data_IF_541020545740
#
_entry.id   IF_541020545740
#
_cell.length_a   1.000
_cell.length_b   1.000
_cell.length_c   1.000
_cell.angle_alpha   90.00
_cell.angle_beta   90.00
_cell.angle_gamma   90.00
#
_symmetry.space_group_name_H-M   'P 1'
#
loop_
_entity.id
_entity.type
_entity.pdbx_description
1 polymer ?
#
# COMPACT_ATOMS: atom_id res chain seq x y z
N UNK A 1 -12.19 4.71 19.13
CA UNK A 1 -12.25 5.15 20.86
C UNK A 1 -14.13 5.24 21.01
N UNK A 2 -14.02 4.12 21.78
CA UNK A 2 -15.39 3.38 21.89
C UNK A 2 -16.10 3.49 22.59
N UNK A 3 -17.02 4.56 23.07
CA UNK A 3 -17.19 4.71 24.74
C UNK A 3 -18.05 3.81 25.34
N UNK A 4 -17.40 3.22 26.18
CA UNK A 4 -18.04 2.21 27.29
C UNK A 4 -19.11 2.42 27.90
N UNK A 5 -20.20 2.61 28.00
CA UNK A 5 -21.32 3.58 28.04
C UNK A 5 -22.21 2.19 29.31
N UNK A 6 -21.80 2.38 30.39
CA UNK A 6 -22.54 1.57 31.43
C UNK A 6 -24.00 0.77 31.30
N UNK A 7 -24.41 -0.14 30.78
CA UNK A 7 -25.46 -0.57 30.28
C UNK A 7 -26.53 -0.27 31.33
N UNK A 8 -27.59 0.36 30.82
CA UNK A 8 -29.18 0.25 31.58
C UNK A 8 -29.49 -0.25 32.67
N UNK A 9 -29.07 -2.26 32.31
CA UNK A 9 -29.24 -3.05 33.74
C UNK A 9 -28.43 -2.49 34.69
N UNK A 10 -26.76 -2.60 34.35
CA UNK A 10 -25.37 -2.34 35.55
C UNK A 10 -26.30 -0.96 36.20
N UNK A 11 -27.20 -0.49 35.76
CA UNK A 11 -27.28 1.24 36.38
C UNK A 11 -28.32 0.65 37.51
N UNK A 12 -29.32 0.11 36.93
CA UNK A 12 -30.55 -0.64 37.73
C UNK A 12 -30.04 -2.00 38.89
N UNK A 13 -28.95 -2.74 38.63
CA UNK A 13 -28.20 -3.04 39.87
C UNK A 13 -27.93 -2.65 40.77
N UNK A 14 -26.66 -1.11 40.58
CA UNK A 14 -26.08 -0.28 40.95
C UNK A 14 -27.60 0.44 42.25
N UNK A 15 -28.18 0.67 41.80
CA UNK A 15 -29.14 1.30 42.17
C UNK A 15 -30.04 0.41 43.42
N UNK A 16 -30.10 -0.81 42.74
CA UNK A 16 -30.93 -1.83 43.95
C UNK A 16 -30.38 -1.78 44.93
N UNK A 17 -28.58 -2.06 45.42
CA UNK A 17 -27.53 -2.12 46.16
C UNK A 17 -27.78 -1.10 46.55
N UNK A 18 -27.26 0.09 46.13
CA UNK A 18 -27.27 1.77 46.89
C UNK A 18 -28.68 1.38 47.95
N UNK A 19 -29.63 1.19 46.94
CA UNK A 19 -31.11 1.57 48.12
C UNK A 19 -31.58 0.33 49.25
N UNK A 20 -30.61 -0.82 49.12
CA UNK A 20 -30.36 -1.57 50.48
C UNK A 20 -29.26 -1.27 51.47
N UNK A 21 -28.25 -0.83 50.89
CA UNK A 21 -27.35 -0.60 52.42
C UNK A 21 -28.23 0.93 52.44
N UNK A 22 -28.65 1.97 52.09
CA UNK A 22 -29.05 3.21 52.39
C UNK A 22 -30.02 2.90 53.58
N UNK A 23 -31.00 1.51 53.40
CA UNK A 23 -32.46 1.23 54.27
C UNK A 23 -31.98 0.42 55.57
N UNK A 24 -30.10 0.02 55.40
CA UNK A 24 -29.88 -0.72 56.36
C UNK A 24 -28.60 0.30 57.41
N UNK A 25 -28.96 1.95 56.89
CA UNK A 25 -28.20 3.10 58.10
C UNK A 25 -28.85 3.73 58.96
N UNK A 26 -30.38 3.11 59.05
CA UNK A 26 -31.27 4.34 59.80
C UNK A 26 -31.89 3.09 60.92
N UNK A 27 -30.94 2.79 61.75
CA UNK A 27 -31.00 2.48 63.35
C UNK A 27 -29.58 2.64 64.17
N UNK A 28 -29.14 3.81 64.59
CA UNK A 28 -28.71 3.60 65.85
C UNK A 28 -27.33 3.14 65.65
N UNK A 29 -26.69 4.69 66.46
CA UNK A 29 -25.44 4.83 66.86
C UNK A 29 -25.17 4.26 68.35
N UNK A 30 -23.64 3.81 68.40
CA UNK A 30 -22.62 4.52 69.18
C UNK A 30 -22.04 3.17 69.78
N UNK A 31 -20.26 3.23 69.44
CA UNK A 31 -19.44 3.68 69.90
C UNK A 31 -18.69 2.86 71.02
N UNK A 32 -17.30 2.56 70.52
CA UNK A 32 -16.34 2.27 71.69
C UNK A 32 -15.88 0.51 71.70
N UNK A 33 -14.86 0.14 70.94
CA UNK A 33 -13.63 -0.28 71.61
C UNK A 33 -13.91 -1.86 72.65
N UNK A 34 -13.72 -2.45 72.37
CA UNK A 34 -12.68 -3.90 73.06
C UNK A 34 -13.65 -5.23 73.34
N UNK A 35 -12.06 -5.94 73.43
CA UNK A 35 -12.38 -7.41 73.57
C UNK A 35 -13.49 -8.16 73.81
N UNK A 36 -13.01 -9.53 73.44
CA UNK A 36 -13.65 -10.63 73.24
C UNK A 36 -13.81 -11.22 74.94
N UNK A 37 -14.41 -10.92 76.00
CA UNK A 37 -14.81 -11.84 77.02
C UNK A 37 -16.18 -12.37 77.21
N UNK A 38 -15.76 -13.70 76.88
CA UNK A 38 -16.85 -14.81 77.63
C UNK A 38 -17.46 -14.40 78.67
N UNK A 39 -18.46 -13.95 79.51
CA UNK A 39 -18.95 -14.11 80.72
C UNK A 39 -20.19 -15.07 80.62
N UNK A 40 -20.28 -16.00 81.61
CA UNK A 40 -21.44 -17.21 81.79
C UNK A 40 -21.77 -16.49 83.33
N UNK A 41 -22.54 -16.18 83.01
CA UNK A 41 -24.16 -16.24 84.13
C UNK A 41 -24.87 -14.90 84.30
N UNK A 42 -25.94 -15.19 84.29
CA UNK A 42 -27.53 -14.58 84.81
C UNK A 42 -28.16 -15.89 84.70
N UNK A 43 -28.61 -16.66 85.38
CA UNK A 43 -30.12 -18.05 85.34
C UNK A 43 -30.94 -16.64 86.29
N UNK A 44 -31.72 -16.34 85.35
CA UNK A 44 -33.04 -16.28 85.89
C UNK A 44 -34.45 -16.49 85.50
N UNK A 45 -34.65 -17.89 86.19
CA UNK A 45 -35.86 -18.62 85.71
C UNK A 45 -37.44 -17.72 86.22
N UNK A 46 -38.17 -17.63 84.72
CA UNK A 46 -39.43 -17.57 84.71
C UNK A 46 -40.33 -17.85 83.43
N UNK A 47 -41.06 -18.40 83.89
CA UNK A 47 -42.10 -19.92 83.21
C UNK A 47 -43.05 -18.80 82.41
N UNK A 48 -43.21 -18.75 81.00
CA UNK A 48 -44.21 -17.92 80.11
C UNK A 48 -43.76 -18.59 78.74
N UNK A 49 -45.13 -19.33 78.39
CA UNK A 49 -44.73 -20.06 76.96
C UNK A 49 -44.62 -19.32 75.95
N UNK A 50 -43.57 -20.13 74.76
CA UNK A 50 -42.99 -20.45 73.56
C UNK A 50 -43.10 -18.68 72.87
N UNK A 51 -41.74 -18.12 72.67
CA UNK A 51 -41.78 -18.11 70.88
C UNK A 51 -40.08 -18.53 70.49
N UNK A 52 -39.79 -19.73 71.14
CA UNK A 52 -38.23 -19.71 70.25
C UNK A 52 -38.28 -20.24 68.83
N UNK A 53 -39.20 -20.81 68.83
CA UNK A 53 -39.31 -21.81 67.35
C UNK A 53 -39.73 -20.65 66.50
N UNK A 54 -40.71 -20.21 66.47
CA UNK A 54 -40.94 -18.98 65.14
C UNK A 54 -39.43 -17.79 64.62
N UNK A 55 -38.59 -17.67 65.88
CA UNK A 55 -37.55 -16.90 65.08
C UNK A 55 -36.13 -17.56 64.25
N UNK A 56 -36.45 -18.93 64.78
CA UNK A 56 -35.40 -20.00 63.58
C UNK A 56 -35.95 -20.83 62.91
N UNK A 57 -37.05 -20.76 62.83
CA UNK A 57 -38.04 -21.21 61.58
C UNK A 57 -38.18 -19.65 60.51
N UNK A 58 -38.34 -18.33 60.77
CA UNK A 58 -37.91 -16.76 60.30
C UNK A 58 -36.21 -17.01 59.86
N UNK A 59 -35.43 -17.40 60.53
CA UNK A 59 -33.73 -16.94 59.92
C UNK A 59 -33.76 -18.20 59.40
N UNK A 60 -34.31 -19.44 59.21
CA UNK A 60 -33.76 -20.35 58.35
C UNK A 60 -34.82 -20.00 56.88
N UNK A 61 -36.07 -19.62 56.74
CA UNK A 61 -36.78 -18.67 55.91
C UNK A 61 -36.16 -17.99 54.88
N UNK A 62 -35.20 -16.78 55.52
CA UNK A 62 -34.26 -16.06 55.28
C UNK A 62 -32.90 -16.60 54.42
N UNK A 63 -31.80 -17.67 55.10
CA UNK A 63 -31.09 -18.45 54.63
C UNK A 63 -31.80 -19.23 53.07
N UNK A 64 -32.74 -19.78 53.41
CA UNK A 64 -33.88 -20.27 52.15
C UNK A 64 -33.89 -19.41 50.90
N UNK A 65 -34.75 -18.31 51.44
CA UNK A 65 -34.30 -17.37 50.26
C UNK A 65 -33.17 -16.85 49.87
N UNK A 66 -32.19 -16.76 50.59
CA UNK A 66 -30.75 -16.14 50.13
C UNK A 66 -29.60 -17.28 49.36
N UNK A 67 -30.28 -18.81 49.70
CA UNK A 67 -29.30 -20.30 48.75
C UNK A 67 -30.39 -19.56 47.32
N UNK A 68 -32.11 -19.92 47.03
CA UNK A 68 -32.70 -19.47 45.99
C UNK A 68 -32.27 -18.30 45.12
N UNK A 69 -32.19 -17.22 45.56
CA UNK A 69 -31.27 -16.08 44.87
C UNK A 69 -29.91 -16.54 44.36
N UNK A 70 -29.38 -17.12 45.37
CA UNK A 70 -27.50 -17.17 44.72
C UNK A 70 -27.62 -18.20 43.92
N UNK A 71 -28.51 -19.72 44.42
CA UNK A 71 -28.97 -20.64 43.02
C UNK A 71 -29.19 -19.79 41.65
N UNK A 72 -30.00 -19.05 41.70
CA UNK A 72 -30.69 -18.45 40.25
C UNK A 72 -29.26 -17.48 39.93
N UNK A 73 -28.44 -16.89 40.53
CA UNK A 73 -27.70 -15.58 40.35
C UNK A 73 -26.39 -17.02 39.85
N UNK A 74 -25.78 -18.14 39.70
CA UNK A 74 -25.06 -18.92 39.81
C UNK A 74 -25.55 -19.29 38.20
N UNK A 75 -26.86 -19.83 37.92
CA UNK A 75 -27.37 -20.27 36.87
C UNK A 75 -27.12 -19.15 35.94
N UNK A 76 -27.72 -17.79 36.16
CA UNK A 76 -27.66 -16.99 35.09
C UNK A 76 -26.01 -16.50 34.60
N UNK A 77 -25.33 -16.66 35.52
CA UNK A 77 -23.77 -16.42 35.26
C UNK A 77 -23.33 -17.69 34.27
N UNK A 78 -23.69 -19.06 34.87
CA UNK A 78 -24.16 -20.21 33.86
C UNK A 78 -24.08 -19.91 32.38
N UNK A 79 -25.28 -19.70 32.31
CA UNK A 79 -25.91 -19.38 30.94
C UNK A 79 -25.03 -18.32 30.41
N UNK A 80 -24.72 -17.30 30.80
CA UNK A 80 -24.05 -16.26 30.27
C UNK A 80 -22.53 -16.55 30.19
N UNK A 81 -21.78 -17.25 30.85
CA UNK A 81 -20.37 -18.16 30.62
C UNK A 81 -20.91 -19.01 29.16
N UNK A 82 -21.76 -19.92 28.79
CA UNK A 82 -22.05 -20.39 27.96
C UNK A 82 -22.36 -19.78 26.47
N UNK A 83 -23.33 -18.64 26.57
CA UNK A 83 -22.97 -17.81 25.83
C UNK A 83 -22.26 -17.27 25.05
N UNK A 84 -20.88 -16.38 26.07
CA UNK A 84 -19.93 -15.94 26.24
C UNK A 84 -19.12 -17.40 25.02
N UNK A 85 -18.90 -18.25 25.46
CA UNK A 85 -18.65 -19.63 24.97
C UNK A 85 -18.56 -19.76 23.42
N UNK A 86 -20.01 -19.65 23.42
CA UNK A 86 -20.63 -19.81 21.58
C UNK A 86 -20.30 -19.03 20.67
N UNK A 87 -20.31 -17.54 21.59
CA UNK A 87 -19.68 -16.47 20.63
C UNK A 87 -18.11 -16.29 20.72
N UNK A 88 -17.46 -16.73 21.12
CA UNK A 88 -16.19 -16.67 21.03
C UNK A 88 -15.63 -17.73 19.81
N UNK A 89 -16.26 -18.91 19.92
CA UNK A 89 -15.94 -19.69 19.00
C UNK A 89 -16.45 -19.11 17.89
N UNK A 90 -17.33 -18.62 17.71
CA UNK A 90 -17.99 -17.84 15.92
C UNK A 90 -17.42 -16.59 15.51
N UNK A 91 -16.62 -15.99 16.56
CA UNK A 91 -15.32 -15.09 16.18
C UNK A 91 -14.38 -15.95 15.78
N UNK A 92 -13.90 -16.53 16.21
CA UNK A 92 -12.60 -17.35 15.87
C UNK A 92 -12.51 -17.94 14.79
N UNK A 93 -14.13 -18.87 13.96
CA UNK A 93 -13.94 -19.30 13.22
C UNK A 93 -14.36 -18.31 12.15
N UNK A 94 -14.84 -17.34 12.35
CA UNK A 94 -14.88 -15.63 11.30
C UNK A 94 -13.11 -15.20 11.19
N UNK A 95 -12.61 -15.48 12.21
CA UNK A 95 -11.17 -15.52 11.67
C UNK A 95 -10.79 -15.88 11.26
N UNK A 96 -10.83 -17.26 10.83
CA UNK A 96 -10.06 -18.22 10.46
C UNK A 96 -10.54 -18.36 8.89
N UNK A 97 -11.64 -18.10 8.99
CA UNK A 97 -12.37 -17.61 7.58
C UNK A 97 -11.70 -16.50 6.73
N UNK A 98 -11.39 -15.74 7.71
CA UNK A 98 -11.15 -14.11 7.38
C UNK A 98 -9.50 -14.28 6.46
N UNK A 99 -8.96 -15.02 7.80
CA UNK A 99 -7.14 -15.23 7.42
C UNK A 99 -6.63 -16.09 6.39
N UNK A 100 -7.83 -17.22 5.57
CA UNK A 100 -7.67 -18.16 4.59
C UNK A 100 -7.96 -17.06 3.39
N UNK A 101 -8.93 -16.19 3.55
CA UNK A 101 -9.45 -15.55 2.35
C UNK A 101 -8.04 -14.37 1.99
N UNK A 102 -7.59 -14.11 3.09
CA UNK A 102 -6.16 -13.09 3.01
C UNK A 102 -5.12 -13.96 2.42
N UNK A 103 -4.94 -15.11 3.10
CA UNK A 103 -3.98 -15.94 2.17
C UNK A 103 -4.36 -16.52 0.48
N UNK A 104 -5.80 -16.54 0.28
CA UNK A 104 -5.65 -16.47 -0.88
C UNK A 104 -5.32 -15.53 -2.22
N UNK A 105 -6.07 -13.87 -1.54
CA UNK A 105 -5.99 -12.69 -1.94
C UNK A 105 -4.03 -12.39 -2.53
N UNK A 106 -3.61 -13.05 -1.15
CA UNK A 106 -1.46 -12.84 -1.14
C UNK A 106 -1.28 -13.45 -2.45
N UNK A 107 -1.27 -14.77 -2.47
CA UNK A 107 -1.10 -15.46 -3.29
C UNK A 107 -1.22 -15.08 -5.22
N UNK A 108 -2.57 -14.63 -5.09
CA UNK A 108 -3.03 -14.10 -6.36
C UNK A 108 -2.29 -12.70 -6.92
N UNK A 109 -1.82 -12.03 -5.41
CA UNK A 109 -0.99 -10.56 -5.96
C UNK A 109 0.26 -10.87 -6.20
N UNK A 110 0.69 -11.93 -5.48
CA UNK A 110 1.75 -12.30 -5.52
C UNK A 110 2.47 -13.13 -7.12
N UNK A 111 1.09 -13.51 -7.47
CA UNK A 111 1.36 -14.40 -9.07
C UNK A 111 1.72 -13.13 -10.23
N UNK A 112 0.29 -11.93 -9.84
CA UNK A 112 0.49 -11.19 -10.24
C UNK A 112 1.69 -9.63 -10.80
N UNK A 113 2.45 -9.58 -9.51
CA UNK A 113 3.53 -9.55 -9.75
C UNK A 113 4.82 -10.35 -10.56
N UNK A 114 4.44 -11.67 -10.00
CA UNK A 114 5.66 -12.17 -11.03
C UNK A 114 5.33 -12.09 -12.58
N UNK A 115 4.08 -11.65 -12.82
CA UNK A 115 3.38 -11.76 -14.06
C UNK A 115 4.18 -10.30 -14.71
N UNK A 116 4.13 -9.34 -14.16
CA UNK A 116 4.48 -8.10 -14.16
C UNK A 116 5.87 -8.20 -13.86
N UNK A 117 6.67 -8.80 -13.20
CA UNK A 117 8.26 -8.37 -13.30
C UNK A 117 8.46 -9.05 -14.49
N UNK A 118 8.09 -10.17 -15.14
CA UNK A 118 8.13 -11.16 -16.67
C UNK A 118 7.92 -10.15 -17.79
N UNK A 119 7.33 -8.89 -17.16
CA UNK A 119 6.96 -7.95 -18.34
C UNK A 119 7.81 -6.45 -18.16
N UNK A 120 8.68 -5.99 -17.40
CA UNK A 120 9.70 -5.48 -16.90
C UNK A 120 10.78 -5.48 -18.39
N UNK A 121 11.53 -6.87 -18.94
CA UNK A 121 12.36 -6.74 -20.00
C UNK A 121 12.05 -5.85 -21.23
N UNK A 122 10.36 -6.13 -21.27
CA UNK A 122 9.98 -6.01 -22.85
C UNK A 122 9.31 -4.35 -22.43
N UNK A 123 9.16 -3.78 -21.24
CA UNK A 123 9.11 -2.22 -21.48
C UNK A 123 10.37 -1.89 -21.06
N UNK A 124 11.40 -2.28 -20.79
CA UNK A 124 12.44 -1.77 -21.00
C UNK A 124 13.49 -1.92 -22.55
N UNK A 125 13.24 -2.96 -23.44
CA UNK A 125 13.25 -2.82 -24.75
C UNK A 125 12.43 -1.88 -25.59
N UNK A 126 11.11 -1.68 -25.24
CA UNK A 126 10.43 -0.71 -25.81
C UNK A 126 11.00 0.62 -25.31
N UNK A 127 11.01 1.18 -24.35
CA UNK A 127 11.68 2.38 -24.03
C UNK A 127 12.62 2.32 -24.52
N UNK A 128 13.89 1.56 -24.73
CA UNK A 128 14.69 1.80 -25.29
C UNK A 128 14.76 1.85 -27.15
N UNK A 129 14.07 1.15 -27.52
CA UNK A 129 13.40 1.47 -28.75
C UNK A 129 12.60 2.69 -29.34
N UNK A 130 11.77 3.00 -28.37
CA UNK A 130 11.74 4.78 -28.37
C UNK A 130 12.72 5.54 -27.75
N UNK A 131 13.42 5.39 -27.58
CA UNK A 131 14.56 6.50 -27.05
C UNK A 131 15.73 6.64 -28.23
N UNK A 132 15.57 5.28 -28.85
CA UNK A 132 16.60 5.21 -30.31
C UNK A 132 15.46 5.72 -31.51
N UNK A 133 14.32 5.90 -31.50
CA UNK A 133 13.40 6.88 -32.43
C UNK A 133 13.01 7.94 -31.66
N UNK A 134 13.42 8.95 -30.73
CA UNK A 134 13.88 9.80 -30.59
C UNK A 134 15.08 10.74 -30.88
N UNK A 135 15.65 9.93 -31.85
CA UNK A 135 16.83 10.54 -32.55
C UNK A 135 16.31 11.16 -33.86
N UNK A 136 15.09 10.87 -34.12
CA UNK A 136 14.69 11.57 -34.98
C UNK A 136 13.00 12.38 -35.08
N UNK A 137 13.53 14.14 -34.66
CA UNK A 137 13.53 15.33 -35.33
C UNK A 137 13.59 16.31 -34.68
N UNK A 138 13.72 17.45 -35.31
CA UNK A 138 15.00 18.44 -34.20
C UNK A 138 13.70 19.08 -33.86
N UNK A 139 14.28 19.19 -32.12
CA UNK A 139 13.71 19.80 -31.14
C UNK A 139 13.59 21.26 -30.68
N UNK A 140 14.65 21.99 -31.50
CA UNK A 140 15.53 23.44 -31.25
C UNK A 140 15.77 23.59 -33.01
N UNK A 141 16.79 24.72 -32.90
CA UNK A 141 17.42 25.05 -34.01
C UNK A 141 18.85 24.23 -34.82
N UNK A 142 19.46 23.65 -33.68
CA UNK A 142 20.30 22.21 -34.13
C UNK A 142 19.89 21.28 -33.19
N UNK A 143 20.56 20.30 -33.65
CA UNK A 143 20.58 18.68 -33.16
C UNK A 143 21.47 18.15 -32.40
N UNK A 144 21.41 17.69 -31.29
CA UNK A 144 23.12 16.87 -30.50
C UNK A 144 23.89 16.68 -30.96
N UNK A 145 24.59 17.20 -31.44
CA UNK A 145 26.07 16.67 -32.50
C UNK A 145 26.70 15.81 -32.43
N UNK A 146 27.10 14.48 -33.44
CA UNK A 146 27.63 13.13 -33.76
C UNK A 146 28.84 13.87 -34.36
N UNK A 147 29.61 12.91 -33.62
CA UNK A 147 31.02 13.59 -34.31
C UNK A 147 32.32 12.59 -33.84
N UNK A 148 33.76 12.68 -33.96
CA UNK A 148 34.84 11.86 -33.01
C UNK A 148 35.42 12.74 -32.50
N UNK A 149 35.63 12.89 -31.00
CA UNK A 149 35.88 13.40 -29.98
C UNK A 149 37.64 14.06 -30.11
N UNK A 150 38.06 13.00 -30.71
CA UNK A 150 39.32 12.86 -30.98
C UNK A 150 39.68 12.67 -32.93
N UNK A 151 39.39 13.78 -33.59
CA UNK A 151 38.91 13.82 -35.15
C UNK A 151 40.62 13.76 -35.44
N UNK A 152 41.31 14.62 -35.01
CA UNK A 152 42.73 14.64 -35.30
C UNK A 152 43.54 14.95 -33.95
N UNK A 153 44.98 14.88 -33.82
CA UNK A 153 46.23 15.39 -32.93
C UNK A 153 46.26 16.69 -33.10
N UNK A 154 46.49 17.73 -32.33
CA UNK A 154 46.58 19.17 -32.13
C UNK A 154 48.27 18.97 -32.48
N UNK A 155 48.86 18.01 -32.13
CA UNK A 155 50.46 18.35 -32.18
C UNK A 155 50.73 18.13 -34.02
N UNK A 156 49.80 17.59 -34.78
CA UNK A 156 49.91 17.67 -36.36
C UNK A 156 49.46 18.82 -37.13
N UNK A 157 48.51 19.58 -35.97
CA UNK A 157 48.10 20.92 -36.73
C UNK A 157 49.35 22.26 -36.79
N UNK A 158 49.54 22.41 -35.61
CA UNK A 158 50.29 22.72 -34.86
C UNK A 158 51.85 23.34 -35.17
N UNK A 159 52.18 21.95 -35.80
CA UNK A 159 53.49 21.84 -36.47
C UNK A 159 53.22 23.24 -38.01
N UNK A 160 54.67 23.65 -37.80
CA UNK A 160 55.20 24.65 -39.07
C UNK A 160 55.09 23.90 -40.31
N UNK A 161 54.31 24.27 -41.51
CA UNK A 161 54.23 23.95 -42.82
C UNK A 161 54.07 22.51 -42.49
N UNK A 162 52.53 21.86 -42.07
CA UNK A 162 51.73 20.89 -41.79
C UNK A 162 50.89 21.20 -43.41
N UNK A 163 50.70 20.51 -43.95
CA UNK A 163 49.72 20.48 -45.38
C UNK A 163 48.30 21.00 -45.33
N UNK A 164 47.95 20.40 -43.58
CA UNK A 164 46.18 20.71 -43.29
C UNK A 164 45.60 22.26 -43.19
N UNK A 165 46.71 22.99 -42.79
CA UNK A 165 46.93 24.81 -42.31
C UNK A 165 47.45 25.36 -43.62
N UNK A 166 47.19 26.51 -44.10
CA UNK A 166 47.73 27.12 -44.86
C UNK A 166 46.57 27.99 -45.18
N UNK A 167 48.03 29.32 -44.77
CA UNK A 167 47.22 30.50 -44.53
C UNK A 167 46.80 31.19 -43.60
N UNK A 168 46.65 30.52 -42.61
CA UNK A 168 45.75 30.65 -41.54
C UNK A 168 44.15 29.97 -41.50
N UNK A 169 44.11 29.24 -42.77
CA UNK A 169 42.65 28.23 -42.88
C UNK A 169 43.10 26.80 -43.22
N UNK A 170 41.57 26.19 -42.63
CA UNK A 170 41.38 24.76 -43.13
C UNK A 170 40.38 24.23 -43.46
N UNK A 171 39.90 23.36 -44.70
CA UNK A 171 38.93 22.97 -45.38
C UNK A 171 38.80 21.73 -44.56
N UNK A 172 37.35 21.49 -44.75
CA UNK A 172 36.43 20.06 -43.82
C UNK A 172 35.63 20.09 -44.71
N UNK A 173 35.44 18.63 -45.38
CA UNK A 173 34.45 18.12 -46.41
C UNK A 173 33.81 17.47 -45.90
N UNK A 174 32.18 17.61 -45.44
CA UNK A 174 31.66 16.78 -44.70
C UNK A 174 30.71 16.05 -45.93
N UNK A 175 30.47 14.48 -45.71
CA UNK A 175 29.64 13.99 -47.23
C UNK A 175 28.68 13.44 -46.53
N UNK A 176 27.48 13.41 -47.04
CA UNK A 176 25.97 12.87 -46.39
C UNK A 176 25.62 11.82 -47.47
N UNK A 177 25.87 10.76 -47.13
CA UNK A 177 24.84 9.80 -47.88
C UNK A 177 23.56 9.42 -48.39
N UNK A 178 23.52 9.60 -49.44
CA UNK A 178 21.68 9.81 -49.64
C UNK A 178 21.78 8.25 -50.53
N UNK A 179 22.36 7.47 -50.66
CA UNK A 179 21.91 6.39 -51.08
C UNK A 179 20.63 5.67 -51.11
N UNK A 180 20.57 5.31 -49.65
CA UNK A 180 19.13 4.86 -49.47
C UNK A 180 17.82 5.46 -49.05
N UNK A 181 17.86 6.92 -49.97
CA UNK A 181 17.09 7.89 -49.47
C UNK A 181 16.08 7.23 -51.02
N UNK A 182 14.46 7.67 -50.61
CA UNK A 182 13.44 6.94 -51.68
C UNK A 182 13.93 8.18 -52.60
N UNK A 183 13.44 7.82 -53.96
CA UNK A 183 13.87 8.74 -55.19
C UNK A 183 12.38 10.22 -55.44
N UNK A 184 11.38 9.77 -54.17
CA UNK A 184 10.58 10.94 -53.94
C UNK A 184 11.35 12.06 -53.16
N UNK A 185 12.15 11.38 -52.42
CA UNK A 185 12.74 12.48 -51.82
C UNK A 185 13.94 13.26 -52.00
N UNK A 186 14.69 12.98 -53.18
CA UNK A 186 15.53 13.23 -54.17
C UNK A 186 15.55 15.04 -54.11
N UNK A 187 14.42 15.55 -54.52
CA UNK A 187 14.72 16.85 -54.59
C UNK A 187 14.95 17.80 -53.29
N UNK A 188 14.48 17.63 -52.13
CA UNK A 188 14.57 17.83 -51.32
C UNK A 188 15.93 17.97 -50.38
N UNK A 189 16.92 16.62 -51.02
CA UNK A 189 18.25 16.81 -50.70
C UNK A 189 19.14 17.38 -51.49
N UNK A 190 18.55 17.44 -52.61
CA UNK A 190 19.99 17.80 -53.79
C UNK A 190 19.34 19.31 -53.73
N UNK A 191 18.52 20.10 -53.30
CA UNK A 191 17.98 21.05 -52.98
C UNK A 191 18.04 22.19 -52.11
N UNK A 192 19.41 21.35 -50.94
CA UNK A 192 20.02 21.55 -49.59
C UNK A 192 21.42 22.48 -49.71
N UNK A 193 21.37 22.79 -50.86
CA UNK A 193 22.51 23.97 -51.45
C UNK A 193 21.08 25.13 -52.17
N UNK A 194 21.19 25.93 -51.07
CA UNK A 194 20.35 26.97 -51.95
C UNK A 194 20.80 28.23 -52.21
N UNK A 195 22.35 27.95 -52.64
CA UNK A 195 23.23 28.87 -53.60
C UNK A 195 23.38 28.01 -55.07
N UNK A 196 22.59 27.37 -55.45
CA UNK A 196 22.51 26.73 -57.05
C UNK A 196 21.57 27.30 -57.39
N UNK A 197 21.36 27.82 -58.96
CA UNK A 197 19.84 28.04 -59.85
C UNK A 197 19.35 26.97 -59.88
N UNK A 198 18.43 27.19 -59.96
CA UNK A 198 17.03 25.97 -60.39
C UNK A 198 17.21 24.95 -61.70
N UNK A 199 17.74 25.67 -61.94
CA UNK A 199 17.73 24.87 -63.75
C UNK A 199 19.20 23.90 -63.27
N UNK A 200 20.42 24.40 -62.58
CA UNK A 200 21.09 23.40 -62.74
C UNK A 200 20.81 22.32 -61.28
N UNK A 201 20.49 22.69 -59.90
CA UNK A 201 19.25 21.54 -59.37
C UNK A 201 18.68 20.67 -60.07
N UNK A 202 17.77 21.04 -60.99
CA UNK A 202 16.68 20.10 -61.71
C UNK A 202 18.03 19.36 -62.54
N UNK A 203 18.69 19.83 -63.15
CA UNK A 203 19.58 19.00 -63.76
C UNK A 203 20.36 17.58 -63.05
N UNK A 204 20.96 18.12 -61.89
CA UNK A 204 21.32 17.14 -61.21
C UNK A 204 20.47 15.90 -60.33
N UNK A 205 19.76 16.36 -60.51
CA UNK A 205 18.26 15.61 -59.75
C UNK A 205 18.25 14.28 -60.88
N UNK A 206 17.29 15.08 -61.85
CA UNK A 206 17.44 13.94 -63.51
C UNK A 206 18.45 13.13 -63.14
N UNK A 207 19.89 13.88 -63.20
CA UNK A 207 21.30 12.79 -63.87
C UNK A 207 21.00 11.66 -62.82
N UNK A 208 20.92 12.06 -61.14
CA UNK A 208 20.93 11.09 -60.20
C UNK A 208 20.06 9.76 -60.18
N UNK A 209 18.74 10.60 -60.42
CA UNK A 209 17.49 9.55 -61.00
C UNK A 209 18.22 8.67 -61.99
N UNK A 210 18.33 9.07 -63.15
CA UNK A 210 19.11 8.27 -64.01
C UNK A 210 20.02 7.51 -63.27
N UNK A 211 20.86 7.84 -63.13
CA UNK A 211 22.49 6.92 -62.62
C UNK A 211 21.70 5.51 -61.52
N UNK A 212 21.10 5.81 -60.87
CA UNK A 212 20.26 5.13 -59.94
C UNK A 212 19.22 3.94 -60.75
N UNK A 213 18.57 4.77 -61.81
CA UNK A 213 17.84 3.34 -62.71
C UNK A 213 18.41 2.54 -63.29
N UNK A 214 20.03 2.93 -63.88
CA UNK A 214 21.03 1.96 -64.56
C UNK A 214 21.37 0.98 -63.69
N UNK A 215 21.68 1.61 -62.27
CA UNK A 215 22.48 0.54 -60.93
C UNK A 215 21.15 -0.08 -61.19
N UNK A 216 19.68 0.12 -60.82
CA UNK A 216 19.39 -1.30 -60.28
C UNK A 216 18.75 -2.10 -61.80
N UNK A 217 19.17 -1.63 -63.00
CA UNK A 217 18.80 -2.95 -63.98
C UNK A 217 20.28 -3.84 -63.96
N UNK A 218 21.46 -3.43 -63.43
CA UNK A 218 22.71 -3.84 -63.84
C UNK A 218 22.72 -5.07 -62.61
N UNK A 219 22.09 -5.53 -61.38
CA UNK A 219 22.00 -6.24 -60.46
C UNK A 219 21.48 -7.62 -61.35
N UNK A 220 22.23 -8.49 -61.34
CA UNK A 220 21.44 -9.49 -61.69
C UNK A 220 20.33 -10.45 -60.69
N UNK A 221 19.31 -10.59 -60.73
CA UNK A 221 18.98 -11.70 -59.98
C UNK A 221 19.83 -13.24 -59.25
N UNK A 222 20.28 -13.14 -58.45
CA UNK A 222 20.81 -14.54 -57.75
C UNK A 222 20.27 -14.38 -56.42
#
# INVERSE_FOLDING_TARGET
>A
MSDHYMTEQHQNAIIAVIRCLMFKSSSDHHDKSSEIEIDISSLSTTTMISPVNDNIDIQLQEVCETIDILAGGIQTLNDDAQRLSHESVKIQNAIDGLTQEFAVLKLSIQEQNVFLDGLKPNQEILQQDVSSLKQKRPRSEMNIASGIPKFFPLTMIEQDGNPYVRDDTMFIKIMVDFGDMPKTLLPYALGLNPGLPINIQQAMIKREAERRAQQAATVPNL
#
